data_IF_027837912336
#
_entry.id   IF_027837912336
#
_cell.length_a   1.000
_cell.length_b   1.000
_cell.length_c   1.000
_cell.angle_alpha   90.00
_cell.angle_beta   90.00
_cell.angle_gamma   90.00
#
_symmetry.space_group_name_H-M   'P 1'
#
loop_
_entity.id
_entity.type
_entity.pdbx_description
1 polymer ?
#
# COMPACT_ATOMS: atom_id res chain seq x y z
N UNK A 1 -4.72 -12.20 65.82
CA UNK A 1 -3.45 -11.84 65.62
C UNK A 1 -3.28 -11.91 64.16
N UNK A 2 -2.57 -11.18 63.52
CA UNK A 2 -2.92 -10.93 62.10
C UNK A 2 -1.65 -11.66 60.99
N UNK A 3 -1.82 -11.99 60.09
CA UNK A 3 -1.01 -11.96 58.68
C UNK A 3 -1.68 -12.62 57.26
N UNK A 4 -2.02 -12.08 56.34
CA UNK A 4 -1.86 -12.22 55.07
C UNK A 4 -1.10 -12.86 54.39
N UNK A 5 -1.88 -13.45 53.21
CA UNK A 5 -1.60 -12.80 51.58
C UNK A 5 -1.10 -13.70 50.78
N UNK A 6 -1.61 -13.74 50.23
CA UNK A 6 -1.03 -13.67 48.53
C UNK A 6 -2.01 -14.40 47.89
N UNK A 7 -2.65 -14.32 47.24
CA UNK A 7 -3.67 -14.12 45.65
C UNK A 7 -2.27 -14.33 44.88
N UNK A 8 -2.11 -15.31 44.03
CA UNK A 8 -1.36 -15.04 42.72
C UNK A 8 -2.60 -15.53 41.79
N UNK A 9 -3.55 -14.57 41.25
CA UNK A 9 -3.62 -14.11 40.01
C UNK A 9 -3.12 -14.26 39.05
N UNK A 10 -2.34 -15.32 38.12
CA UNK A 10 -1.62 -15.10 37.02
C UNK A 10 -2.58 -14.38 35.97
N UNK A 11 -2.82 -13.49 35.72
CA UNK A 11 -3.75 -12.58 34.52
C UNK A 11 -2.37 -13.43 32.89
N UNK A 12 -2.91 -14.43 33.18
CA UNK A 12 -2.60 -14.62 31.40
C UNK A 12 -2.78 -13.46 30.61
N UNK A 13 -1.23 -12.60 30.51
CA UNK A 13 -1.84 -11.43 29.38
C UNK A 13 -1.59 -12.43 27.85
N UNK A 14 -3.46 -12.49 27.55
CA UNK A 14 -3.20 -12.65 25.94
C UNK A 14 -2.76 -11.47 25.22
N UNK A 15 -1.52 -11.59 24.58
CA UNK A 15 -1.27 -10.41 23.94
C UNK A 15 -2.17 -10.58 22.88
N UNK A 16 -2.96 -10.00 22.91
CA UNK A 16 -3.15 -9.14 21.98
C UNK A 16 -2.73 -9.11 20.26
N UNK A 17 -1.78 -10.12 19.77
CA UNK A 17 -1.49 -9.78 18.80
C UNK A 17 -2.78 -9.51 17.77
N UNK A 18 -3.00 -8.31 17.58
CA UNK A 18 -3.43 -7.34 16.19
C UNK A 18 -2.56 -7.41 14.80
N UNK A 19 -3.12 -8.64 14.30
CA UNK A 19 -2.50 -8.43 12.91
C UNK A 19 -3.00 -7.20 12.41
N UNK A 20 -2.15 -5.89 12.80
CA UNK A 20 -1.98 -5.26 11.78
C UNK A 20 -0.85 -6.43 10.39
N UNK A 21 -1.46 -6.78 9.55
CA UNK A 21 -0.37 -7.20 8.99
C UNK A 21 0.42 -5.83 8.49
N UNK A 22 1.42 -5.85 9.13
CA UNK A 22 2.69 -4.71 9.06
C UNK A 22 2.85 -4.16 7.60
N UNK A 23 1.53 -2.85 7.27
CA UNK A 23 2.04 -2.11 5.82
C UNK A 23 3.68 -1.90 5.75
N UNK A 24 3.77 -2.40 4.65
CA UNK A 24 5.00 -2.35 3.90
C UNK A 24 5.65 -0.83 3.74
N UNK A 25 4.31 0.02 3.42
CA UNK A 25 4.72 1.58 3.72
C UNK A 25 3.14 2.23 3.29
N UNK A 26 3.16 3.42 2.76
CA UNK A 26 2.32 4.27 2.28
C UNK A 26 2.34 4.57 1.04
N UNK A 27 2.03 4.40 -0.42
CA UNK A 27 1.72 4.72 -1.47
C UNK A 27 1.06 6.30 -1.56
N UNK A 28 1.63 7.64 -1.86
CA UNK A 28 0.65 8.78 -1.74
C UNK A 28 1.52 9.58 -2.80
N UNK A 29 0.81 10.48 -3.24
CA UNK A 29 0.70 11.25 -4.79
C UNK A 29 2.18 12.08 -4.22
N UNK A 30 3.38 12.77 -4.83
CA UNK A 30 4.66 13.46 -4.39
C UNK A 30 4.34 14.18 -3.32
N UNK A 31 3.45 15.06 -2.59
CA UNK A 31 3.29 15.59 -1.90
C UNK A 31 2.64 15.34 -0.57
N UNK A 32 2.55 14.18 -0.43
CA UNK A 32 1.86 13.17 0.37
C UNK A 32 0.63 13.43 0.24
N UNK A 33 -0.24 13.34 -0.51
CA UNK A 33 -1.99 13.55 -0.64
C UNK A 33 -2.42 12.72 -1.79
N UNK A 34 -3.60 12.73 -2.75
CA UNK A 34 -4.04 12.17 -3.65
C UNK A 34 -3.34 11.52 -4.33
N UNK A 35 -3.54 9.89 -4.52
CA UNK A 35 -3.16 9.38 -6.22
C UNK A 35 -3.68 9.96 -7.46
N UNK A 36 -3.43 11.05 -8.18
CA UNK A 36 -4.33 11.10 -9.48
C UNK A 36 -3.91 9.91 -10.44
N UNK A 37 -5.21 9.50 -10.91
CA UNK A 37 -4.97 8.06 -11.75
C UNK A 37 -4.59 9.01 -13.33
N UNK A 38 -3.36 9.24 -13.37
CA UNK A 38 -3.38 9.59 -14.59
C UNK A 38 -2.09 9.05 -15.25
N UNK A 39 -1.26 8.53 -16.31
CA UNK A 39 -0.13 8.29 -16.72
C UNK A 39 0.78 9.11 -16.67
N UNK A 40 1.85 8.56 -16.16
CA UNK A 40 3.05 9.31 -15.75
C UNK A 40 3.12 10.02 -14.05
N UNK A 41 1.44 10.26 -13.69
CA UNK A 41 1.22 10.90 -12.23
C UNK A 41 2.07 10.41 -11.61
N UNK A 42 3.19 11.26 -10.81
CA UNK A 42 4.24 11.41 -9.74
C UNK A 42 3.55 10.14 -8.16
N UNK A 43 4.10 9.26 -7.69
CA UNK A 43 3.63 8.58 -6.75
C UNK A 43 4.89 8.08 -5.90
N UNK A 44 5.04 8.23 -4.46
CA UNK A 44 6.38 7.70 -3.72
C UNK A 44 5.41 6.57 -3.09
N UNK A 45 6.47 5.70 -2.54
CA UNK A 45 5.87 4.70 -1.56
C UNK A 45 7.45 5.28 -0.35
N UNK A 46 6.30 5.63 1.00
CA UNK A 46 7.06 6.08 1.90
C UNK A 46 6.72 4.53 2.82
N UNK A 47 8.31 4.16 3.57
CA UNK A 47 8.69 3.26 4.09
C UNK A 47 9.46 3.53 4.66
N UNK A 48 9.23 3.29 5.99
CA UNK A 48 10.64 3.64 7.48
C UNK A 48 11.06 4.70 7.05
N UNK A 49 10.70 6.03 6.90
CA UNK A 49 11.14 7.30 6.57
C UNK A 49 11.50 7.82 5.23
N UNK A 50 11.99 6.51 4.57
CA UNK A 50 12.05 7.04 3.34
C UNK A 50 11.39 6.50 2.24
N UNK A 51 11.35 7.50 1.31
CA UNK A 51 10.50 7.34 -0.22
C UNK A 51 11.40 6.80 -1.55
N UNK A 52 10.35 5.65 -2.11
CA UNK A 52 10.87 5.28 -3.00
C UNK A 52 10.06 5.68 -4.27
N UNK A 53 10.70 6.76 -4.96
CA UNK A 53 9.94 7.71 -5.90
C UNK A 53 9.55 6.41 -7.02
N UNK A 54 8.58 7.09 -7.66
CA UNK A 54 7.90 6.52 -9.05
C UNK A 54 6.57 7.06 -9.43
N UNK A 55 6.33 6.10 -10.61
CA UNK A 55 5.20 6.99 -11.23
C UNK A 55 4.10 6.11 -11.70
N UNK A 56 2.93 6.70 -11.68
CA UNK A 56 1.66 5.56 -11.83
C UNK A 56 1.46 5.25 -13.76
N UNK A 57 0.86 4.09 -13.90
CA UNK A 57 0.54 3.76 -15.56
C UNK A 57 -1.01 3.32 -15.04
N UNK A 58 -1.88 4.19 -16.76
CA UNK A 58 -2.62 3.90 -16.16
C UNK A 58 -3.02 2.69 -17.71
N UNK A 59 -3.78 1.32 -17.41
CA UNK A 59 -4.52 0.80 -18.51
C UNK A 59 -6.05 0.42 -18.32
N UNK A 60 -6.75 0.58 -19.57
CA UNK A 60 -7.89 0.12 -19.82
C UNK A 60 -8.07 -1.05 -20.74
N UNK A 61 -8.71 -1.74 -19.69
CA UNK A 61 -9.03 -3.23 -19.94
C UNK A 61 -11.04 -3.92 -20.20
N UNK A 62 -11.34 -2.83 -21.32
CA UNK A 62 -12.60 -2.81 -21.46
C UNK A 62 -12.92 -1.91 -20.83
N UNK A 63 -14.07 -2.14 -19.64
CA UNK A 63 -14.51 -1.41 -18.29
C UNK A 63 -13.55 -1.02 -17.14
N UNK A 64 -12.69 -1.78 -17.28
CA UNK A 64 -11.91 -2.09 -16.01
C UNK A 64 -10.63 -0.96 -16.27
N UNK A 65 -10.43 -0.13 -15.80
CA UNK A 65 -9.37 0.18 -15.58
C UNK A 65 -8.31 -0.36 -14.51
N UNK A 66 -6.98 -0.27 -14.69
CA UNK A 66 -5.39 -1.31 -14.20
C UNK A 66 -4.71 0.36 -14.00
N UNK A 67 -4.02 0.20 -12.22
CA UNK A 67 -3.32 1.20 -12.07
C UNK A 67 -2.36 0.66 -11.91
N UNK A 68 -1.13 1.04 -12.23
CA UNK A 68 0.21 -0.04 -12.19
C UNK A 68 1.23 1.11 -11.36
N UNK A 69 2.36 1.23 -10.60
CA UNK A 69 2.98 1.80 -9.86
C UNK A 69 4.41 0.95 -10.63
N UNK A 70 5.36 2.12 -11.06
CA UNK A 70 6.40 1.61 -11.61
C UNK A 70 7.57 2.28 -10.61
N UNK A 71 8.85 1.99 -9.48
CA UNK A 71 9.60 2.44 -8.92
C UNK A 71 10.49 3.32 -10.38
N UNK A 72 11.11 4.50 -10.31
CA UNK A 72 12.08 5.76 -11.04
C UNK A 72 13.40 4.90 -11.28
N UNK A 73 13.51 4.46 -12.95
CA UNK A 73 14.99 3.63 -12.83
C UNK A 73 14.80 1.94 -13.25
N UNK A 74 13.33 1.92 -12.47
CA UNK A 74 12.88 0.35 -12.66
C UNK A 74 12.33 -0.28 -14.17
N UNK A 75 12.57 -1.70 -14.15
CA UNK A 75 11.73 -1.81 -15.37
C UNK A 75 10.53 -2.58 -15.22
N UNK A 76 9.99 -2.71 -14.24
CA UNK A 76 9.21 -3.75 -13.09
C UNK A 76 8.18 -2.35 -12.45
N UNK A 77 6.91 -3.17 -13.04
CA UNK A 77 5.39 -2.53 -12.91
C UNK A 77 5.04 -3.53 -12.09
N UNK A 78 3.95 -2.51 -11.24
CA UNK A 78 3.28 -3.54 -9.82
C UNK A 78 1.90 -2.99 -9.87
N UNK A 79 1.40 -3.80 -10.81
CA UNK A 79 0.10 -3.32 -10.21
C UNK A 79 -0.66 -3.24 -8.69
N UNK A 80 -2.20 -2.11 -8.51
CA UNK A 80 -2.10 -1.99 -7.29
C UNK A 80 -3.64 -2.44 -7.63
N UNK A 81 -3.10 -3.82 -6.75
CA UNK A 81 -4.47 -5.25 -6.76
C UNK A 81 -5.01 -4.46 -4.82
N UNK A 82 -6.16 -4.22 -5.86
CA UNK A 82 -7.13 -3.64 -4.20
C UNK A 82 -7.12 -4.69 -2.92
N UNK A 83 -7.06 -4.21 -1.92
CA UNK A 83 -7.19 -4.84 -0.58
C UNK A 83 -7.88 -4.65 0.51
N UNK A 84 -8.33 -3.65 0.28
CA UNK A 84 -9.28 -2.71 1.04
C UNK A 84 -9.52 -1.10 0.50
N UNK A 85 -10.70 -0.84 1.10
CA UNK A 85 -10.60 0.92 0.58
C UNK A 85 -9.77 1.85 0.45
N UNK A 86 -8.86 1.82 1.45
CA UNK A 86 -7.45 2.39 1.34
C UNK A 86 -6.18 1.55 1.34
N UNK A 87 -6.37 0.55 1.03
CA UNK A 87 -5.00 -0.43 0.78
C UNK A 87 -5.32 -1.19 -0.01
N UNK A 88 -3.82 -1.53 -0.88
CA UNK A 88 -3.07 -2.48 -1.60
C UNK A 88 -1.77 -3.49 -1.62
N UNK A 89 -2.09 -4.27 -2.26
CA UNK A 89 -1.07 -5.04 -2.92
C UNK A 89 -0.44 -4.53 -4.34
N UNK A 90 1.08 -4.50 -3.93
CA UNK A 90 1.80 -4.17 -5.05
C UNK A 90 2.17 -5.74 -5.46
N UNK A 91 1.55 -6.06 -6.91
CA UNK A 91 1.91 -7.23 -7.45
C UNK A 91 3.22 -7.00 -8.80
N UNK A 92 3.72 -7.90 -8.94
CA UNK A 92 4.59 -7.79 -9.93
C UNK A 92 3.86 -8.62 -11.05
N UNK A 93 3.84 -7.93 -11.92
CA UNK A 93 2.94 -8.39 -13.07
C UNK A 93 3.13 -7.39 -14.81
N UNK A 94 3.31 -7.96 -15.84
CA UNK A 94 3.13 -7.31 -17.10
C UNK A 94 1.67 -6.79 -16.92
N UNK A 95 1.85 -5.37 -17.70
CA UNK A 95 0.50 -4.40 -17.72
C UNK A 95 -0.49 -5.37 -18.66
N UNK A 96 -1.72 -5.04 -18.51
CA UNK A 96 -2.87 -5.61 -19.52
C UNK A 96 -3.76 -4.71 -19.68
N UNK A 97 -4.40 -5.08 -21.14
CA UNK A 97 -5.24 -3.37 -21.22
C UNK A 97 -4.26 -2.73 -22.14
N UNK A 98 -4.35 -1.40 -23.08
CA UNK A 98 -4.27 -0.41 -23.44
C UNK A 98 -4.18 0.52 -22.55
N UNK A 99 -2.55 1.55 -22.92
CA UNK A 99 -2.50 2.63 -22.24
C UNK A 99 -3.22 3.50 -22.23
N UNK A 100 -3.59 4.53 -21.37
CA UNK A 100 -4.36 5.72 -21.28
C UNK A 100 -3.99 6.73 -20.54
N UNK A 101 -4.45 7.60 -20.92
CA UNK A 101 -3.70 9.40 -20.51
C UNK A 101 -4.59 9.62 -19.01
N UNK A 102 -5.50 9.37 -18.76
CA UNK A 102 -6.37 9.08 -17.44
C UNK A 102 -7.46 8.22 -17.22
N UNK A 103 -7.11 7.82 -15.96
CA UNK A 103 -8.59 6.71 -15.20
C UNK A 103 -9.57 7.00 -14.29
N UNK A 104 -10.23 7.02 -13.70
CA UNK A 104 -11.28 7.84 -13.18
C UNK A 104 -10.86 8.05 -11.53
N UNK A 105 -10.68 8.96 -12.17
CA UNK A 105 -10.55 10.29 -10.55
C UNK A 105 -9.37 10.13 -9.62
N UNK A 106 -9.31 10.00 -8.51
CA UNK A 106 -8.28 10.08 -7.64
C UNK A 106 -8.59 9.12 -6.83
N UNK A 107 -7.44 8.59 -5.98
CA UNK A 107 -7.61 7.90 -5.13
C UNK A 107 -7.24 8.14 -3.59
N UNK A 108 -7.40 8.15 -2.24
CA UNK A 108 -7.28 8.52 -1.24
C UNK A 108 -5.32 7.74 -1.34
N UNK A 109 -4.43 8.18 -0.57
CA UNK A 109 -2.89 7.90 0.06
C UNK A 109 -3.40 6.30 0.21
N UNK A 110 -2.69 5.13 0.09
CA UNK A 110 -3.23 3.62 0.21
C UNK A 110 -1.97 2.87 0.77
N UNK A 111 -2.57 2.38 1.83
CA UNK A 111 -1.54 1.34 2.64
C UNK A 111 -1.10 0.47 1.85
N UNK A 112 0.44 -0.02 1.58
CA UNK A 112 0.76 -1.00 0.84
C UNK A 112 1.14 -2.52 1.65
N UNK A 113 0.21 -3.72 1.24
CA UNK A 113 0.39 -4.84 2.65
C UNK A 113 1.11 -5.94 1.80
N UNK A 114 2.07 -5.04 0.46
CA UNK A 114 2.70 -6.35 0.08
C UNK A 114 4.55 -5.65 0.56
N UNK A 115 5.35 -6.15 0.89
CA UNK A 115 7.21 -5.67 0.49
C UNK A 115 8.28 -6.28 -0.87
N UNK A 116 7.18 -5.42 -1.80
CA UNK A 116 8.44 -5.67 -3.02
C UNK A 116 9.73 -5.68 -2.74
N UNK A 117 10.59 -5.86 -3.07
CA UNK A 117 11.96 -5.70 -3.39
C UNK A 117 12.44 -4.58 -4.31
N UNK A 118 13.01 -3.44 -3.73
CA UNK A 118 12.58 -2.32 -4.22
C UNK A 118 14.02 -1.57 -3.93
#
# INVERSE_FOLDING_TARGET
>A
MVRRALCCAALAACAHVHAEDRACGVLQGASGDVLSLREGERADLMRGGKAVHGALHVYADGAVYRVYWQPDGSAEQYVLANAGESSVRLVSTPPRGSKVDAGPGTLPPQQVLSCPAL
#
